data_IF_388772884046
#
_entry.id   IF_388772884046
#
_cell.length_a   1.000
_cell.length_b   1.000
_cell.length_c   1.000
_cell.angle_alpha   90.00
_cell.angle_beta   90.00
_cell.angle_gamma   90.00
#
_symmetry.space_group_name_H-M   'P 1'
#
loop_
_entity.id
_entity.type
_entity.pdbx_description
1 polymer ?
#
# COMPACT_ATOMS: atom_id res chain seq x y z
N UNK A 1 -18.80 42.12 -6.59
CA UNK A 1 -18.86 40.75 -7.14
C UNK A 1 -18.52 40.61 -8.31
N UNK A 2 -17.14 39.64 -7.88
CA UNK A 2 -16.12 39.43 -8.76
C UNK A 2 -16.07 38.04 -9.25
N UNK A 3 -16.86 37.69 -10.61
CA UNK A 3 -15.90 36.47 -10.80
C UNK A 3 -14.90 36.06 -11.17
N UNK A 4 -14.40 34.93 -10.44
CA UNK A 4 -13.07 34.50 -10.74
C UNK A 4 -13.33 33.24 -12.01
N UNK A 5 -12.77 33.30 -13.13
CA UNK A 5 -12.73 32.69 -13.92
C UNK A 5 -12.09 31.16 -13.19
N UNK A 6 -12.50 30.27 -13.53
CA UNK A 6 -11.37 28.67 -13.33
C UNK A 6 -10.64 27.89 -13.98
N UNK A 7 -9.32 28.29 -12.80
CA UNK A 7 -8.44 28.36 -13.78
C UNK A 7 -8.64 26.38 -14.89
N UNK A 8 -8.27 26.54 -15.65
CA UNK A 8 -8.44 24.99 -16.30
C UNK A 8 -6.95 24.32 -16.11
N UNK A 9 -7.56 23.23 -14.87
CA UNK A 9 -6.85 22.22 -14.97
C UNK A 9 -7.61 20.75 -16.00
N UNK A 10 -6.70 20.68 -16.87
CA UNK A 10 -6.58 19.19 -17.33
C UNK A 10 -5.61 18.79 -18.07
N UNK A 11 -4.11 18.64 -17.42
CA UNK A 11 -3.59 17.78 -18.39
C UNK A 11 -4.28 16.31 -18.74
N UNK A 12 -4.53 16.10 -19.92
CA UNK A 12 -4.83 15.41 -20.46
C UNK A 12 -4.54 14.07 -20.30
N UNK A 13 -4.77 13.55 -19.50
CA UNK A 13 -4.65 11.79 -19.24
C UNK A 13 -5.80 11.22 -20.10
N UNK A 14 -5.29 10.57 -21.40
CA UNK A 14 -6.24 10.10 -21.97
C UNK A 14 -6.49 8.38 -22.11
N UNK A 15 -7.29 8.70 -20.96
CA UNK A 15 -8.32 7.48 -21.16
C UNK A 15 -8.90 6.90 -22.15
N UNK A 16 -8.93 5.59 -22.72
CA UNK A 16 -9.83 5.04 -23.95
C UNK A 16 -11.05 4.76 -22.94
N UNK A 17 -12.27 5.19 -23.25
CA UNK A 17 -13.46 4.94 -22.99
C UNK A 17 -13.56 3.95 -23.90
N UNK A 18 -14.38 2.86 -23.45
CA UNK A 18 -14.39 1.15 -24.10
C UNK A 18 -16.24 1.29 -23.62
N UNK A 19 -16.98 0.81 -24.74
CA UNK A 19 -18.14 0.30 -24.18
C UNK A 19 -18.40 -1.02 -24.57
N UNK A 20 -18.70 -1.80 -24.15
CA UNK A 20 -19.15 -3.05 -24.65
C UNK A 20 -20.91 -3.16 -24.46
N UNK A 21 -21.47 -3.83 -25.63
CA UNK A 21 -22.92 -4.04 -25.77
C UNK A 21 -23.34 -5.50 -26.22
N UNK A 22 -24.01 -5.87 -25.62
CA UNK A 22 -24.33 -7.30 -25.23
C UNK A 22 -25.12 -7.64 -26.97
N UNK A 23 -24.43 -8.24 -27.83
CA UNK A 23 -24.84 -9.07 -29.37
C UNK A 23 -26.32 -9.51 -29.34
N UNK A 24 -26.36 -9.81 -28.44
CA UNK A 24 -27.81 -10.85 -27.85
C UNK A 24 -28.97 -9.90 -27.86
N UNK A 25 -28.77 -8.70 -27.64
CA UNK A 25 -29.36 -7.73 -27.60
C UNK A 25 -29.67 -6.77 -28.56
N UNK A 26 -28.68 -6.74 -29.39
CA UNK A 26 -28.26 -5.89 -30.54
C UNK A 26 -29.77 -5.82 -31.28
N UNK A 27 -30.44 -6.00 -31.41
CA UNK A 27 -31.61 -6.18 -32.13
C UNK A 27 -33.06 -5.27 -31.60
N UNK A 28 -33.14 -5.01 -30.23
CA UNK A 28 -34.26 -4.09 -29.91
C UNK A 28 -33.19 -2.92 -28.79
N UNK A 29 -33.43 -2.15 -28.52
CA UNK A 29 -33.27 -1.11 -27.81
C UNK A 29 -34.15 -0.93 -27.49
N UNK A 30 -34.69 -1.45 -26.20
CA UNK A 30 -35.07 -1.09 -24.97
C UNK A 30 -35.00 0.16 -24.18
N UNK A 31 -36.06 0.69 -23.46
CA UNK A 31 -36.22 1.77 -22.57
C UNK A 31 -35.12 0.93 -21.47
N UNK A 32 -34.68 1.44 -20.07
CA UNK A 32 -33.47 0.68 -19.30
C UNK A 32 -32.98 1.92 -18.02
N UNK A 33 -32.88 1.60 -17.24
CA UNK A 33 -32.13 2.45 -16.38
C UNK A 33 -30.61 2.74 -16.41
N UNK A 34 -30.16 3.52 -16.49
CA UNK A 34 -28.35 3.69 -16.33
C UNK A 34 -28.27 4.11 -14.85
N UNK A 35 -27.20 3.54 -14.71
CA UNK A 35 -26.43 4.12 -13.41
C UNK A 35 -25.25 3.69 -13.56
N UNK A 36 -24.15 4.27 -12.70
CA UNK A 36 -22.96 4.18 -12.01
C UNK A 36 -23.01 3.31 -11.02
N UNK A 37 -23.72 2.94 -9.99
CA UNK A 37 -23.89 2.66 -8.74
C UNK A 37 -24.20 1.00 -8.73
N UNK A 38 -23.06 0.30 -8.32
CA UNK A 38 -23.32 -0.85 -8.18
C UNK A 38 -24.62 -1.92 -7.15
N UNK A 39 -24.74 -1.07 -6.30
CA UNK A 39 -26.45 -1.30 -5.31
C UNK A 39 -27.33 -1.46 -6.21
N UNK A 40 -27.33 -0.07 -7.01
CA UNK A 40 -28.62 0.53 -8.19
C UNK A 40 -28.53 -0.69 -9.32
N UNK A 41 -27.13 -0.86 -9.73
CA UNK A 41 -27.30 -2.26 -10.89
C UNK A 41 -27.25 -3.46 -9.89
N UNK A 42 -27.50 -3.89 -9.31
CA UNK A 42 -27.33 -5.34 -8.36
C UNK A 42 -28.98 -4.92 -8.44
N UNK A 43 -30.00 -4.26 -7.47
CA UNK A 43 -31.27 -4.18 -7.67
C UNK A 43 -31.96 -4.20 -8.87
N UNK A 44 -31.20 -3.12 -10.00
CA UNK A 44 -32.10 -3.59 -10.99
C UNK A 44 -32.23 -5.10 -12.04
N UNK A 45 -30.93 -5.50 -11.71
CA UNK A 45 -30.71 -7.27 -12.06
C UNK A 45 -31.75 -8.24 -11.57
N UNK A 46 -32.00 -7.91 -10.07
CA UNK A 46 -32.49 -8.46 -9.24
C UNK A 46 -34.04 -8.32 -9.57
N UNK A 47 -34.72 -7.06 -9.86
CA UNK A 47 -35.75 -7.00 -10.56
C UNK A 47 -35.99 -7.03 -12.18
N UNK A 48 -35.05 -7.97 -12.86
CA UNK A 48 -35.57 -8.30 -13.86
C UNK A 48 -34.78 -8.29 -15.17
N UNK A 49 -33.86 -6.93 -15.00
CA UNK A 49 -33.20 -6.28 -16.29
C UNK A 49 -32.10 -6.85 -16.28
N UNK A 50 -31.21 -6.51 -17.48
CA UNK A 50 -30.46 -7.18 -18.51
C UNK A 50 -29.18 -5.99 -18.60
N UNK A 51 -27.78 -6.56 -18.73
CA UNK A 51 -27.01 -5.35 -19.47
C UNK A 51 -27.29 -4.99 -20.31
N UNK A 52 -27.45 -3.66 -21.36
CA UNK A 52 -27.41 -3.69 -22.29
C UNK A 52 -26.20 -2.73 -23.01
N UNK A 53 -25.54 -2.06 -22.18
CA UNK A 53 -24.40 -1.29 -21.88
C UNK A 53 -23.39 -0.90 -20.81
N UNK A 54 -22.44 -1.25 -21.13
CA UNK A 54 -21.46 -0.60 -20.22
C UNK A 54 -19.83 0.28 -20.52
N UNK A 55 -20.02 1.07 -20.35
CA UNK A 55 -18.67 2.53 -20.63
C UNK A 55 -17.83 2.24 -19.44
N UNK A 56 -16.76 2.22 -19.47
CA UNK A 56 -15.29 2.39 -18.31
C UNK A 56 -14.21 2.78 -18.83
N UNK A 57 -13.56 3.66 -18.03
CA UNK A 57 -12.24 4.07 -18.46
C UNK A 57 -11.42 3.07 -18.23
N UNK A 58 -10.36 2.63 -18.75
CA UNK A 58 -8.95 1.81 -18.38
C UNK A 58 -7.97 2.98 -18.26
N UNK A 59 -7.25 2.54 -17.08
CA UNK A 59 -5.85 3.35 -17.02
C UNK A 59 -4.57 2.44 -17.41
N UNK A 60 -3.98 3.52 -17.64
CA UNK A 60 -2.64 2.44 -18.04
C UNK A 60 -2.05 2.15 -17.10
N UNK A 61 -1.53 1.31 -16.96
CA UNK A 61 -0.38 0.43 -16.08
C UNK A 61 0.85 1.46 -16.06
N UNK A 62 0.60 1.34 -14.54
CA UNK A 62 1.70 2.17 -13.69
C UNK A 62 3.12 1.36 -13.26
N UNK A 63 4.66 2.02 -13.24
CA UNK A 63 5.71 1.31 -12.92
C UNK A 63 6.40 2.07 -12.26
N UNK A 64 6.62 1.60 -10.57
CA UNK A 64 7.44 2.32 -9.94
C UNK A 64 8.66 2.23 -10.15
N UNK A 65 9.52 3.44 -10.03
CA UNK A 65 11.27 3.08 -9.99
C UNK A 65 12.00 3.35 -9.06
N UNK A 66 11.22 4.11 -7.98
CA UNK A 66 12.06 4.00 -7.27
C UNK A 66 10.91 4.83 -5.98
N UNK A 67 11.15 3.90 -4.97
CA UNK A 67 10.57 4.33 -3.83
C UNK A 67 11.05 4.51 -2.36
N UNK A 68 11.38 5.63 -1.94
CA UNK A 68 12.20 5.40 -0.57
C UNK A 68 11.58 5.48 0.48
N UNK A 69 9.89 5.48 0.31
CA UNK A 69 9.46 4.36 2.02
C UNK A 69 9.58 3.44 2.24
N UNK A 70 10.18 2.47 1.22
CA UNK A 70 10.38 1.60 0.91
C UNK A 70 11.13 0.95 -0.14
N UNK A 71 12.62 1.00 0.18
CA UNK A 71 13.61 0.39 -0.54
C UNK A 71 13.37 -0.74 -1.52
N UNK A 72 13.60 -0.94 -2.56
CA UNK A 72 13.80 -2.24 -3.03
C UNK A 72 15.31 -2.73 -2.72
N UNK A 73 15.49 -4.11 -2.62
CA UNK A 73 16.99 -4.91 -2.09
C UNK A 73 18.01 -4.42 -2.99
N UNK A 74 17.67 -4.12 -4.05
CA UNK A 74 18.86 -3.28 -5.08
C UNK A 74 19.59 -2.34 -4.29
N UNK A 75 19.04 -1.64 -3.18
CA UNK A 75 19.73 -0.37 -2.92
C UNK A 75 20.43 -0.94 -1.45
N UNK A 76 20.05 -2.21 -0.97
CA UNK A 76 20.80 -2.65 0.48
C UNK A 76 22.20 -2.02 0.55
N UNK A 77 22.35 -2.24 1.87
CA UNK A 77 24.08 -1.98 1.53
C UNK A 77 24.71 -0.62 1.87
N UNK A 78 23.94 0.66 0.82
CA UNK A 78 24.21 1.50 0.29
C UNK A 78 24.32 2.24 1.25
N UNK A 79 25.19 3.71 1.07
CA UNK A 79 25.09 4.90 2.17
C UNK A 79 23.93 5.17 2.22
N UNK A 80 23.29 6.56 2.98
CA UNK A 80 21.82 7.00 2.90
C UNK A 80 22.84 8.20 1.51
N UNK A 81 23.85 8.74 1.85
CA UNK A 81 24.19 9.65 0.73
C UNK A 81 23.78 9.21 -0.71
N UNK A 82 24.24 8.03 -1.22
CA UNK A 82 24.52 7.33 -2.58
C UNK A 82 23.15 7.06 -2.64
N UNK A 83 22.21 6.44 -1.77
CA UNK A 83 20.21 6.69 -2.11
C UNK A 83 20.16 8.00 -2.76
N UNK A 84 20.56 8.99 -1.56
CA UNK A 84 19.85 10.58 -2.25
C UNK A 84 20.18 10.97 -3.56
N UNK A 85 21.91 10.83 -3.78
CA UNK A 85 22.54 10.81 -4.96
C UNK A 85 21.31 10.04 -6.06
N UNK A 86 20.92 8.68 -6.27
CA UNK A 86 20.52 7.70 -6.87
C UNK A 86 19.29 8.46 -7.32
N UNK A 87 18.27 9.36 -5.87
CA UNK A 87 16.97 9.51 -6.41
C UNK A 87 17.36 10.72 -6.56
N UNK A 88 17.85 11.33 -6.77
CA UNK A 88 17.89 13.11 -7.40
C UNK A 88 18.60 12.61 -8.78
N UNK A 89 19.14 11.78 -9.25
CA UNK A 89 19.43 11.01 -10.42
C UNK A 89 17.68 10.87 -11.18
N UNK A 90 17.33 9.68 -10.63
CA UNK A 90 16.32 9.39 -11.64
C UNK A 90 15.62 10.53 -10.97
N UNK A 91 14.94 11.22 -10.54
CA UNK A 91 13.65 12.51 -9.96
C UNK A 91 14.01 13.35 -11.30
N UNK A 92 15.63 13.55 -12.19
CA UNK A 92 15.81 14.35 -13.05
C UNK A 92 15.29 13.73 -14.47
N UNK A 93 16.02 12.65 -14.50
CA UNK A 93 15.88 11.60 -15.74
C UNK A 93 14.39 11.77 -16.15
N UNK A 94 13.87 10.97 -15.03
CA UNK A 94 11.90 10.86 -15.17
C UNK A 94 11.44 11.84 -15.56
N UNK A 95 11.84 13.09 -15.30
CA UNK A 95 11.26 14.30 -15.69
C UNK A 95 11.78 14.60 -17.11
N UNK A 96 12.59 14.34 -17.55
CA UNK A 96 13.16 14.19 -19.12
C UNK A 96 12.61 13.42 -20.00
N UNK A 97 11.63 12.42 -19.51
CA UNK A 97 11.30 11.65 -20.28
C UNK A 97 10.70 12.36 -21.43
N UNK A 98 10.87 11.78 -23.12
CA UNK A 98 10.40 12.85 -24.17
C UNK A 98 10.02 11.38 -24.65
N UNK A 99 9.86 10.48 -24.86
CA UNK A 99 8.55 9.41 -24.90
C UNK A 99 7.41 9.85 -25.14
N UNK A 100 6.71 9.64 -26.51
CA UNK A 100 5.18 10.31 -26.00
C UNK A 100 4.21 9.60 -25.60
N UNK A 101 4.26 8.25 -25.28
CA UNK A 101 3.28 7.32 -24.67
C UNK A 101 3.89 6.78 -23.08
N UNK A 102 5.19 7.49 -22.59
CA UNK A 102 5.22 7.27 -21.48
C UNK A 102 5.40 8.58 -20.46
N UNK A 103 4.90 8.65 -19.61
CA UNK A 103 4.67 10.11 -18.47
C UNK A 103 4.81 9.91 -17.21
N UNK A 104 5.82 10.78 -16.46
CA UNK A 104 5.94 10.28 -14.98
C UNK A 104 4.97 10.73 -14.76
N UNK A 105 4.01 9.95 -13.69
CA UNK A 105 2.83 10.31 -12.92
C UNK A 105 3.24 11.25 -11.59
N UNK A 106 2.28 12.35 -12.00
CA UNK A 106 2.19 13.19 -10.64
C UNK A 106 0.90 13.66 -10.15
N UNK A 107 0.71 14.23 -8.68
CA UNK A 107 0.23 14.02 -7.69
C UNK A 107 0.42 14.52 -6.32
N UNK A 108 -0.42 14.46 -5.58
CA UNK A 108 -0.57 14.39 -4.08
C UNK A 108 -0.01 13.53 -3.45
N UNK A 109 0.97 13.22 -2.67
CA UNK A 109 2.00 11.98 -2.12
C UNK A 109 2.44 10.90 -2.58
N UNK A 110 3.19 11.86 -3.98
CA UNK A 110 4.27 11.27 -4.70
C UNK A 110 5.95 11.64 -4.02
N UNK A 111 6.15 12.31 -2.86
CA UNK A 111 7.45 13.10 -2.80
C UNK A 111 8.02 11.98 -2.54
N UNK A 112 8.04 10.94 -2.11
CA UNK A 112 8.80 9.60 -1.93
C UNK A 112 8.76 8.73 -3.02
N UNK A 113 7.90 8.85 -4.05
CA UNK A 113 8.05 7.90 -5.14
C UNK A 113 8.13 8.65 -6.48
N UNK A 114 8.71 7.56 -7.14
CA UNK A 114 8.88 8.12 -8.84
C UNK A 114 8.43 6.77 -9.08
N UNK A 115 7.30 7.52 -10.24
CA UNK A 115 6.68 6.36 -10.79
C UNK A 115 6.37 7.13 -12.23
N UNK A 116 5.88 5.72 -13.32
CA UNK A 116 5.94 6.31 -14.47
C UNK A 116 4.89 5.72 -14.84
N UNK A 117 3.62 5.81 -15.98
CA UNK A 117 2.88 4.97 -16.75
C UNK A 117 3.26 5.25 -18.18
N UNK A 118 2.32 4.26 -18.49
CA UNK A 118 2.33 4.03 -20.36
C UNK A 118 1.56 3.05 -20.65
N UNK A 119 1.43 2.41 -22.39
CA UNK A 119 0.85 1.40 -23.10
C UNK A 119 1.12 0.15 -22.33
N UNK A 120 2.24 -0.15 -22.47
CA UNK A 120 3.02 -1.40 -22.05
C UNK A 120 3.96 -1.64 -20.60
N UNK A 121 3.00 -2.73 -19.91
CA UNK A 121 4.18 -2.89 -18.78
C UNK A 121 5.68 -3.58 -19.05
N UNK A 122 5.80 -4.70 -19.98
CA UNK A 122 7.13 -4.70 -20.85
C UNK A 122 8.16 -3.52 -21.17
N UNK A 123 7.09 -2.90 -21.51
CA UNK A 123 7.93 -1.21 -21.50
C UNK A 123 8.31 -0.35 -20.60
N UNK A 124 7.62 -0.02 -19.94
CA UNK A 124 8.05 0.45 -18.81
C UNK A 124 8.79 0.15 -17.83
N UNK A 125 9.00 -1.51 -17.74
CA UNK A 125 9.93 -2.09 -17.32
C UNK A 125 11.01 -2.30 -17.52
N UNK A 126 11.33 -2.19 -18.93
CA UNK A 126 12.82 -1.90 -19.54
C UNK A 126 13.54 -0.53 -19.30
N UNK A 127 12.59 0.68 -19.17
CA UNK A 127 12.63 1.59 -19.11
C UNK A 127 13.34 1.83 -17.85
N UNK A 128 12.43 1.41 -16.54
CA UNK A 128 12.80 1.11 -15.51
C UNK A 128 14.44 0.29 -15.08
N UNK A 129 14.71 -0.92 -15.74
CA UNK A 129 16.09 -1.08 -15.48
C UNK A 129 16.88 -0.42 -16.27
N UNK A 130 16.79 0.31 -17.07
CA UNK A 130 17.89 1.49 -17.85
C UNK A 130 18.25 2.40 -17.05
N UNK A 131 16.91 3.29 -16.64
CA UNK A 131 17.24 4.54 -15.66
C UNK A 131 17.98 3.92 -14.12
N UNK A 132 17.98 3.12 -13.68
CA UNK A 132 18.51 2.15 -12.83
C UNK A 132 20.04 2.35 -13.26
N UNK A 133 20.07 0.98 -14.22
CA UNK A 133 21.63 0.88 -14.11
C UNK A 133 22.46 2.47 -14.47
N UNK A 134 22.05 3.11 -15.02
CA UNK A 134 22.26 4.57 -15.59
C UNK A 134 22.90 5.40 -14.50
N UNK A 135 21.89 5.19 -13.69
CA UNK A 135 21.95 5.94 -12.20
C UNK A 135 23.28 5.22 -11.31
N UNK A 136 23.60 3.90 -10.98
CA UNK A 136 24.57 3.38 -10.46
C UNK A 136 25.63 3.18 -11.02
N UNK A 137 25.66 3.57 -12.61
CA UNK A 137 26.63 3.72 -13.19
C UNK A 137 27.62 5.08 -13.19
N UNK A 138 26.83 6.20 -12.80
CA UNK A 138 27.07 7.46 -12.16
C UNK A 138 27.53 7.48 -10.88
N UNK A 139 27.43 6.76 -10.26
CA UNK A 139 28.05 6.59 -8.87
C UNK A 139 29.50 6.04 -8.95
N UNK A 140 29.53 5.07 -9.72
CA UNK A 140 30.37 4.69 -9.73
C UNK A 140 32.28 5.02 -10.32
N UNK A 141 31.77 6.16 -11.26
CA UNK A 141 33.11 7.44 -11.52
C UNK A 141 33.30 8.18 -10.36
N UNK A 142 32.89 7.90 -8.35
CA UNK A 142 33.67 8.45 -7.53
C UNK A 142 34.09 7.01 -6.94
N UNK A 143 35.30 6.50 -6.65
CA UNK A 143 35.93 6.15 -6.26
C UNK A 143 35.28 5.54 -4.26
N UNK A 144 34.09 4.70 -4.87
CA UNK A 144 33.61 4.04 -3.30
C UNK A 144 34.28 2.65 -3.45
N UNK A 145 35.69 2.86 -2.17
CA UNK A 145 36.37 1.68 -1.36
C UNK A 145 34.51 2.11 -0.11
N UNK A 146 33.98 0.65 -0.10
CA UNK A 146 32.54 0.40 0.96
C UNK A 146 32.82 -0.94 1.94
N UNK A 147 32.83 -1.01 2.64
CA UNK A 147 32.18 -1.97 3.61
C UNK A 147 31.07 -2.06 3.63
N UNK A 148 30.52 -2.93 2.58
CA UNK A 148 29.08 -3.07 2.20
C UNK A 148 28.77 -3.62 3.76
N UNK A 149 27.69 -2.42 4.23
CA UNK A 149 26.78 -3.39 5.89
C UNK A 149 26.11 -3.74 5.48
N UNK A 150 25.97 -4.76 6.41
CA UNK A 150 24.54 -5.88 6.25
C UNK A 150 22.84 -4.76 6.45
N UNK A 151 22.71 -3.82 5.91
CA UNK A 151 21.61 -3.19 6.27
C UNK A 151 20.67 -2.75 5.28
N UNK A 152 19.73 -4.01 5.60
CA UNK A 152 18.20 -3.32 4.36
C UNK A 152 17.95 -2.12 4.75
N UNK A 153 17.26 -1.86 3.76
CA UNK A 153 16.71 -0.66 3.10
C UNK A 153 15.11 -0.49 3.08
N UNK A 154 14.51 -1.80 3.13
CA UNK A 154 12.96 -1.72 2.88
C UNK A 154 12.92 -3.29 3.21
N UNK A 155 11.54 -3.52 3.34
CA UNK A 155 11.11 -4.65 3.73
C UNK A 155 10.31 -5.52 2.80
N UNK A 156 10.30 -6.43 1.44
CA UNK A 156 9.71 -6.75 0.32
C UNK A 156 9.22 -8.10 0.69
N UNK A 157 8.34 -8.27 -0.18
CA UNK A 157 6.93 -9.10 0.00
C UNK A 157 7.38 -10.17 -1.04
N UNK A 158 8.27 -10.62 -0.70
CA UNK A 158 8.65 -11.95 -2.00
C UNK A 158 9.32 -12.92 -1.35
N UNK A 159 9.08 -13.37 -0.04
CA UNK A 159 9.22 -14.98 0.50
C UNK A 159 7.87 -15.98 0.38
N UNK A 160 8.12 -16.84 -0.44
CA UNK A 160 7.13 -17.85 -0.59
C UNK A 160 6.04 -18.30 0.89
N UNK A 161 4.94 -17.78 1.22
CA UNK A 161 4.39 -18.65 2.10
C UNK A 161 5.03 -19.77 2.98
N UNK A 162 5.10 -20.36 1.75
CA UNK A 162 5.25 -21.90 1.90
C UNK A 162 6.78 -22.71 2.25
N UNK A 163 7.34 -21.37 2.49
CA UNK A 163 8.51 -21.62 2.96
C UNK A 163 8.62 -20.75 4.40
N UNK A 164 7.51 -20.33 5.14
CA UNK A 164 7.19 -19.89 6.25
C UNK A 164 7.65 -21.30 7.43
N UNK A 165 8.01 -21.25 8.75
CA UNK A 165 7.59 -22.28 9.91
C UNK A 165 6.09 -22.95 9.96
N UNK A 166 5.87 -24.10 10.78
CA UNK A 166 4.66 -24.57 10.33
C UNK A 166 3.55 -24.11 11.29
N UNK A 167 3.66 -22.81 12.57
CA UNK A 167 2.96 -21.89 13.37
C UNK A 167 2.39 -21.09 12.48
N UNK A 168 3.16 -20.94 10.85
CA UNK A 168 2.98 -19.33 10.74
C UNK A 168 1.79 -20.29 9.31
N UNK A 169 2.31 -21.19 8.94
CA UNK A 169 1.26 -21.64 8.22
C UNK A 169 -0.23 -22.46 8.92
N UNK A 170 -0.02 -22.35 10.31
CA UNK A 170 -1.26 -22.93 10.99
C UNK A 170 -2.06 -21.75 11.35
N UNK A 171 -1.43 -20.62 11.36
CA UNK A 171 -2.18 -19.50 11.87
C UNK A 171 -2.64 -18.55 10.32
N UNK A 172 -1.87 -18.68 9.30
CA UNK A 172 -2.72 -18.69 7.96
C UNK A 172 -4.18 -19.06 7.55
N UNK A 173 -4.06 -20.36 7.66
CA UNK A 173 -5.21 -21.57 8.03
C UNK A 173 -6.08 -21.03 8.37
N UNK A 174 -6.43 -21.11 9.87
CA UNK A 174 -7.05 -20.75 10.77
C UNK A 174 -7.99 -19.21 10.33
N UNK A 175 -7.00 -18.13 9.95
CA UNK A 175 -7.69 -16.51 9.49
C UNK A 175 -8.46 -17.35 8.53
N UNK A 176 -7.93 -17.56 7.18
CA UNK A 176 -8.65 -18.38 6.06
C UNK A 176 -9.62 -19.33 6.27
N UNK A 177 -9.94 -19.90 7.55
CA UNK A 177 -11.42 -20.66 6.99
C UNK A 177 -12.37 -20.14 8.44
N UNK A 178 -11.25 -18.56 8.93
CA UNK A 178 -12.31 -17.63 9.98
C UNK A 178 -12.85 -16.78 8.50
N UNK A 179 -12.19 -16.42 7.53
CA UNK A 179 -12.41 -15.17 6.82
C UNK A 179 -13.36 -15.29 5.45
N UNK A 180 -13.15 -16.77 5.20
CA UNK A 180 -13.84 -17.31 4.07
C UNK A 180 -15.27 -16.86 3.84
N UNK A 181 -15.63 -17.12 5.15
CA UNK A 181 -17.07 -16.67 5.79
C UNK A 181 -17.83 -15.25 5.39
N UNK A 182 -16.90 -14.25 5.32
CA UNK A 182 -17.46 -13.35 4.25
C UNK A 182 -17.26 -13.10 2.97
N UNK A 183 -16.50 -14.12 2.16
CA UNK A 183 -16.11 -14.15 0.81
C UNK A 183 -17.49 -14.49 0.35
N UNK A 184 -17.80 -14.26 -1.08
CA UNK A 184 -18.43 -14.69 -1.80
C UNK A 184 -17.75 -16.24 -2.51
N UNK A 185 -18.78 -17.47 -2.04
CA UNK A 185 -18.12 -18.48 -2.90
C UNK A 185 -17.32 -18.57 -4.24
N UNK A 186 -17.70 -17.83 -5.02
CA UNK A 186 -18.13 -17.53 -6.22
C UNK A 186 -16.14 -16.66 -6.99
N UNK A 187 -15.65 -16.15 -5.50
CA UNK A 187 -14.52 -15.25 -5.27
C UNK A 187 -13.45 -15.60 -4.87
N UNK A 188 -13.67 -17.26 -4.04
CA UNK A 188 -12.63 -17.78 -3.26
C UNK A 188 -11.26 -17.78 -4.59
N UNK A 189 -11.25 -18.22 -5.15
CA UNK A 189 -9.81 -18.78 -5.87
C UNK A 189 -9.46 -17.30 -6.59
N UNK A 190 -10.12 -16.14 -6.96
CA UNK A 190 -10.02 -14.75 -7.26
C UNK A 190 -9.19 -14.09 -6.11
N UNK A 191 -9.74 -14.51 -4.90
CA UNK A 191 -9.13 -13.60 -3.19
C UNK A 191 -7.87 -13.59 -2.73
N UNK A 192 -7.62 -12.57 -3.30
CA UNK A 192 -5.90 -11.74 -2.91
C UNK A 192 -5.63 -12.62 -1.49
N UNK A 193 -6.65 -12.21 -0.63
CA UNK A 193 -6.27 -12.58 1.04
C UNK A 193 -6.25 -14.03 1.45
N UNK A 194 -7.39 -14.78 0.70
CA UNK A 194 -7.50 -16.47 0.85
C UNK A 194 -6.05 -17.14 0.10
N UNK A 195 -5.85 -16.28 -0.95
CA UNK A 195 -4.34 -17.15 -1.90
C UNK A 195 -3.07 -16.31 -1.28
N UNK A 196 -3.21 -15.86 0.05
CA UNK A 196 -1.87 -15.13 0.06
C UNK A 196 -0.68 -16.30 0.06
N UNK A 197 0.24 -15.88 -1.52
CA UNK A 197 1.32 -16.63 -2.08
C UNK A 197 2.71 -16.14 -0.90
N UNK A 198 2.66 -15.02 -0.84
CA UNK A 198 4.02 -14.20 -0.53
C UNK A 198 3.92 -13.13 0.77
N UNK A 199 5.15 -13.00 1.19
CA UNK A 199 4.66 -13.00 2.45
C UNK A 199 5.85 -11.65 2.85
N UNK A 200 6.05 -10.55 3.69
CA UNK A 200 7.22 -9.87 4.20
C UNK A 200 8.02 -10.69 4.21
N UNK A 201 9.33 -10.39 3.73
CA UNK A 201 11.32 -11.13 4.35
C UNK A 201 11.23 -10.73 5.49
N UNK A 202 11.77 -11.42 6.60
CA UNK A 202 12.40 -11.17 7.30
C UNK A 202 13.26 -9.98 7.40
N UNK A 203 13.51 -8.99 8.51
CA UNK A 203 13.39 -7.78 9.22
C UNK A 203 14.08 -7.08 10.33
N UNK A 204 15.06 -6.65 10.99
CA UNK A 204 15.53 -6.08 11.88
C UNK A 204 14.13 -5.12 12.76
N UNK A 205 13.28 -5.16 11.73
CA UNK A 205 11.97 -3.47 12.34
C UNK A 205 11.24 -4.68 12.56
N UNK A 206 10.93 -5.94 12.47
CA UNK A 206 9.62 -6.61 13.47
C UNK A 206 10.17 -6.86 14.57
N UNK A 207 11.22 -7.22 14.88
CA UNK A 207 11.50 -7.18 16.62
C UNK A 207 11.64 -5.71 17.16
N UNK A 208 11.97 -4.75 16.21
CA UNK A 208 11.36 -3.04 17.01
C UNK A 208 10.29 -3.19 17.10
N UNK A 209 9.46 -3.67 16.40
CA UNK A 209 8.02 -3.48 16.52
C UNK A 209 7.28 -4.31 17.71
N UNK A 210 8.00 -5.72 17.42
CA UNK A 210 7.41 -6.36 18.86
C UNK A 210 7.27 -5.83 20.14
N UNK A 211 8.04 -5.17 20.29
CA UNK A 211 8.77 -4.44 21.45
C UNK A 211 7.82 -3.28 21.89
N UNK A 212 7.04 -2.33 20.75
CA UNK A 212 6.19 -1.44 20.82
C UNK A 212 5.30 -1.50 22.17
N UNK A 213 4.13 -2.43 21.86
CA UNK A 213 3.12 -2.97 22.51
C UNK A 213 2.91 -4.42 22.60
N UNK A 214 1.94 -4.97 23.05
CA UNK A 214 1.86 -6.15 23.30
C UNK A 214 1.10 -6.87 22.49
N UNK A 215 -0.24 -6.09 22.00
CA UNK A 215 -1.34 -6.43 21.47
C UNK A 215 -1.39 -6.03 19.33
N UNK A 216 -1.11 -6.76 18.64
CA UNK A 216 -0.43 -5.95 17.37
C UNK A 216 -2.04 -6.60 16.74
N UNK A 217 -2.26 -4.94 15.90
CA UNK A 217 -3.37 -4.99 15.07
C UNK A 217 -2.52 -4.75 13.73
N UNK A 218 -3.14 -5.52 12.65
CA UNK A 218 -3.25 -5.48 11.55
C UNK A 218 -4.49 -4.91 10.80
N UNK A 219 -4.23 -4.30 9.44
CA UNK A 219 -5.88 -3.94 8.79
C UNK A 219 -5.84 -4.48 7.78
N UNK A 220 -6.77 -5.13 7.43
CA UNK A 220 -7.25 -6.32 6.44
C UNK A 220 -7.13 -5.46 5.07
N UNK A 221 -7.04 -6.00 4.04
CA UNK A 221 -6.12 -5.26 2.35
C UNK A 221 -5.24 -5.74 2.06
N UNK A 222 -4.02 -5.16 3.12
CA UNK A 222 -2.16 -5.52 3.31
C UNK A 222 -1.74 -6.18 4.55
N UNK A 223 -2.61 -5.74 5.08
CA UNK A 223 -2.09 -6.84 6.67
C UNK A 223 -2.13 -7.92 6.99
N UNK A 224 -2.27 -9.27 6.26
CA UNK A 224 -2.95 -10.40 6.39
C UNK A 224 -0.91 -10.95 5.95
N UNK A 225 -0.33 -10.67 4.78
CA UNK A 225 1.04 -11.16 4.25
C UNK A 225 2.13 -10.05 5.16
N UNK A 226 2.06 -9.19 5.73
CA UNK A 226 2.53 -8.44 7.08
C UNK A 226 2.68 -8.75 8.02
N UNK A 227 1.54 -9.09 8.61
CA UNK A 227 1.54 -10.20 9.91
C UNK A 227 2.00 -11.61 10.04
N UNK A 228 2.07 -12.21 8.73
CA UNK A 228 2.68 -13.37 8.43
C UNK A 228 4.07 -13.32 8.39
N UNK A 229 4.74 -12.30 7.71
CA UNK A 229 6.35 -11.69 7.63
C UNK A 229 6.49 -11.74 9.40
N UNK A 230 5.63 -10.85 9.80
CA UNK A 230 6.17 -10.70 11.22
C UNK A 230 6.48 -11.91 11.78
N UNK A 231 4.89 -12.45 12.48
CA UNK A 231 4.91 -13.89 13.20
C UNK A 231 6.51 -14.96 12.84
N UNK A 232 6.59 -15.16 11.38
CA UNK A 232 7.68 -15.77 11.03
C UNK A 232 9.13 -15.13 11.51
N UNK A 233 8.86 -13.83 11.36
CA UNK A 233 10.88 -13.07 11.92
C UNK A 233 10.64 -13.53 13.25
N UNK A 234 8.90 -12.92 14.27
CA UNK A 234 9.22 -13.02 16.00
C UNK A 234 8.84 -13.82 16.54
N UNK A 235 8.45 -14.90 15.90
CA UNK A 235 7.18 -15.63 16.75
C UNK A 235 6.10 -15.42 17.71
N UNK A 236 6.07 -14.33 18.16
CA UNK A 236 5.44 -13.33 18.56
C UNK A 236 3.72 -13.68 18.03
N UNK A 237 2.82 -14.57 18.66
CA UNK A 237 1.25 -14.58 18.49
C UNK A 237 0.26 -13.65 19.24
N UNK A 238 0.58 -12.79 19.58
CA UNK A 238 -0.14 -11.24 19.52
C UNK A 238 -0.81 -10.49 18.63
N UNK A 239 -1.40 -11.58 17.62
CA UNK A 239 -1.54 -10.61 15.81
C UNK A 239 -3.09 -10.56 16.04
N UNK A 240 -3.83 -9.75 15.98
CA UNK A 240 -4.88 -9.58 15.68
C UNK A 240 -5.29 -8.90 14.54
N UNK A 241 -6.54 -8.71 13.96
CA UNK A 241 -6.87 -8.56 12.17
C UNK A 241 -8.28 -7.51 12.05
N UNK A 242 -8.34 -6.86 11.64
CA UNK A 242 -9.76 -5.80 11.46
C UNK A 242 -9.95 -5.37 10.27
N UNK A 243 -10.87 -4.95 10.19
CA UNK A 243 -11.32 -4.08 8.87
C UNK A 243 -11.37 -2.93 8.70
N UNK A 244 -10.94 -1.94 7.62
CA UNK A 244 -11.19 -1.09 7.68
C UNK A 244 -11.04 -0.63 5.85
N UNK A 245 -12.53 -0.40 5.33
CA UNK A 245 -12.48 -0.34 3.95
C UNK A 245 -12.39 1.51 3.69
N UNK A 246 -12.00 1.75 2.26
CA UNK A 246 -11.96 3.51 1.93
C UNK A 246 -13.14 3.03 1.01
N UNK A 247 -13.74 4.15 0.47
CA UNK A 247 -15.17 4.31 -0.28
C UNK A 247 -14.36 3.61 -2.01
N UNK A 248 -14.49 2.74 -2.66
CA UNK A 248 -14.44 2.02 -3.70
C UNK A 248 -13.36 1.23 -3.74
N UNK A 249 -13.23 0.44 -2.37
CA UNK A 249 -12.27 -0.72 -2.11
C UNK A 249 -12.57 -1.85 -3.00
N UNK A 250 -11.71 -2.45 -4.03
CA UNK A 250 -11.97 -3.22 -4.58
C UNK A 250 -12.07 -4.77 -4.10
N UNK A 251 -11.76 -4.36 -3.07
CA UNK A 251 -12.05 -6.18 -2.27
C UNK A 251 -13.30 -6.05 -1.78
N UNK A 252 -14.21 -4.82 -1.96
CA UNK A 252 -15.78 -4.96 -1.32
C UNK A 252 -16.42 -5.57 -2.69
N UNK A 253 -16.18 -5.80 -3.56
CA UNK A 253 -16.91 -6.40 -4.92
C UNK A 253 -16.84 -7.93 -4.89
N UNK A 254 -15.76 -8.80 -3.73
CA UNK A 254 -15.84 -10.46 -3.27
C UNK A 254 -16.60 -10.87 -2.33
N UNK A 255 -17.18 -9.69 -1.62
CA UNK A 255 -17.63 -9.72 0.12
C UNK A 255 -19.56 -9.85 -0.28
N UNK A 256 -19.98 -10.90 0.76
CA UNK A 256 -21.01 -10.92 1.29
C UNK A 256 -21.27 -10.33 2.18
N UNK A 257 -20.61 -10.28 3.52
CA UNK A 257 -21.03 -9.38 4.48
C UNK A 257 -19.74 -8.79 5.47
N UNK A 258 -20.24 -7.68 5.52
CA UNK A 258 -18.59 -6.54 6.31
C UNK A 258 -17.96 -7.39 7.79
N UNK A 259 -16.85 -7.35 8.05
CA UNK A 259 -16.40 -8.00 9.23
C UNK A 259 -16.49 -6.86 9.83
N UNK A 260 -16.84 -6.73 11.06
CA UNK A 260 -16.77 -5.39 11.86
C UNK A 260 -15.69 -5.12 12.86
N UNK A 261 -15.27 -6.21 13.16
CA UNK A 261 -14.64 -7.22 14.35
C UNK A 261 -13.32 -7.21 14.61
N UNK A 262 -12.83 -7.62 15.65
CA UNK A 262 -11.57 -7.95 15.58
C UNK A 262 -11.03 -9.67 15.69
N UNK A 263 -10.66 -10.23 15.44
CA UNK A 263 -9.59 -11.78 15.10
C UNK A 263 -8.51 -11.85 15.29
N UNK A 264 -7.72 -12.92 16.11
CA UNK A 264 -9.08 -13.48 16.55
C UNK A 264 -9.76 -13.01 17.95
N UNK A 265 -11.31 -13.32 18.39
CA UNK A 265 -11.31 -12.38 19.62
C UNK A 265 -10.49 -12.44 21.00
N UNK A 266 -10.18 -11.01 21.22
CA UNK A 266 -9.15 -11.05 22.56
C UNK A 266 -9.72 -11.65 23.25
N UNK A 267 -8.88 -12.22 24.46
CA UNK A 267 -9.00 -13.44 25.62
C UNK A 267 -8.87 -12.31 26.75
N UNK A 268 -8.08 -11.09 26.71
CA UNK A 268 -8.05 -10.05 27.47
C UNK A 268 -8.20 -8.40 27.11
N UNK A 269 -8.85 -7.41 28.05
CA UNK A 269 -8.20 -6.17 27.38
C UNK A 269 -6.91 -5.39 27.94
N UNK A 270 -6.19 -6.13 28.36
CA UNK A 270 -5.37 -5.89 30.03
C UNK A 270 -3.75 -5.30 29.35
N UNK A 271 -4.21 -4.68 27.87
CA UNK A 271 -2.35 -4.62 27.77
C UNK A 271 -2.33 -3.43 26.20
N UNK A 272 -1.64 -3.12 26.00
CA UNK A 272 -1.43 -1.73 25.23
C UNK A 272 -1.48 -2.19 23.40
N UNK A 273 -2.41 -1.58 22.81
CA UNK A 273 -2.24 -2.40 21.17
C UNK A 273 -1.30 -1.20 20.84
N UNK A 274 -0.79 -1.90 19.81
CA UNK A 274 -0.02 -1.09 18.24
C UNK A 274 -0.89 -1.59 17.00
N UNK A 275 -1.40 -0.70 16.41
CA UNK A 275 -2.06 -0.71 14.73
C UNK A 275 -0.84 -0.60 14.09
N UNK A 276 -1.12 -1.50 12.72
CA UNK A 276 0.02 -1.75 11.51
C UNK A 276 -0.59 -1.40 10.64
N UNK A 277 -0.42 -0.39 9.76
CA UNK A 277 -0.57 -0.81 8.40
C UNK A 277 -0.04 0.45 7.39
N UNK A 278 -0.30 0.18 6.36
CA UNK A 278 0.19 0.75 5.21
C UNK A 278 -0.10 1.97 5.68
N UNK A 279 0.60 3.46 5.15
CA UNK A 279 0.34 4.68 5.72
C UNK A 279 0.17 5.55 4.09
N UNK A 280 -0.69 5.33 3.60
CA UNK A 280 -0.93 6.60 2.07
C UNK A 280 -1.38 8.09 2.63
N UNK A 281 -2.47 7.87 3.41
CA UNK A 281 -2.90 9.03 4.16
C UNK A 281 -2.98 9.47 6.05
N UNK A 282 -2.78 7.90 6.03
CA UNK A 282 -3.42 7.39 7.91
C UNK A 282 -4.53 7.33 8.05
N UNK A 283 -5.96 7.25 7.26
CA UNK A 283 -6.97 7.39 7.64
C UNK A 283 -7.55 6.34 7.93
N UNK A 284 -6.69 4.86 7.46
CA UNK A 284 -7.31 3.76 8.43
C UNK A 284 -6.56 3.15 9.55
N UNK A 285 -5.48 4.39 10.09
CA UNK A 285 -4.46 3.95 11.21
C UNK A 285 -5.91 4.72 12.24
N UNK A 286 -6.26 6.09 12.05
CA UNK A 286 -6.96 6.79 12.84
C UNK A 286 -8.38 6.06 13.27
N UNK A 287 -9.16 5.47 11.95
CA UNK A 287 -10.25 4.71 12.19
C UNK A 287 -10.31 3.51 13.11
N UNK A 288 -9.30 2.63 13.13
CA UNK A 288 -8.99 1.25 13.42
C UNK A 288 -8.66 1.56 15.47
N UNK A 289 -7.22 3.18 15.90
CA UNK A 289 -7.53 3.49 16.85
C UNK A 289 -8.73 3.97 17.43
N UNK A 290 -9.71 4.83 17.03
CA UNK A 290 -11.29 4.78 17.01
C UNK A 290 -11.85 3.60 17.52
N UNK A 291 -12.02 2.72 16.73
CA UNK A 291 -12.83 1.34 17.04
C UNK A 291 -12.34 0.43 17.96
N UNK A 292 -10.73 0.63 18.24
CA UNK A 292 -10.07 0.08 20.06
C UNK A 292 -10.52 0.22 20.90
N UNK A 293 -10.60 1.88 20.60
CA UNK A 293 -10.96 2.87 21.92
C UNK A 293 -12.18 2.30 22.35
N UNK A 294 -13.54 2.32 21.25
CA UNK A 294 -14.85 2.26 21.47
C UNK A 294 -14.96 0.43 22.00
N UNK A 295 -14.22 -0.42 21.23
CA UNK A 295 -14.21 -1.64 21.93
C UNK A 295 -13.84 -1.57 23.23
N UNK A 296 -13.12 -1.63 24.08
CA UNK A 296 -11.96 -1.86 25.12
C UNK A 296 -11.77 -0.84 25.81
N UNK A 297 -12.49 0.62 25.98
CA UNK A 297 -12.06 1.67 26.70
C UNK A 297 -11.35 2.71 26.33
N UNK A 298 -11.92 3.99 26.29
CA UNK A 298 -10.70 5.38 25.91
C UNK A 298 -9.53 5.19 26.82
N UNK A 299 -9.24 4.61 27.75
CA UNK A 299 -8.08 4.37 28.86
C UNK A 299 -7.30 3.68 27.98
N UNK A 300 -7.57 2.67 27.29
CA UNK A 300 -6.99 1.79 27.03
C UNK A 300 -5.17 2.45 25.69
N UNK A 301 -4.33 2.14 25.94
CA UNK A 301 -3.29 2.95 25.43
C UNK A 301 -3.50 1.99 24.04
N UNK A 302 -3.29 2.99 22.83
CA UNK A 302 -3.47 2.52 21.44
C UNK A 302 -2.44 3.32 20.98
N UNK A 303 -1.20 2.79 20.55
CA UNK A 303 -0.20 3.08 19.33
C UNK A 303 -0.40 2.63 18.00
N UNK A 304 0.18 3.37 17.15
CA UNK A 304 0.12 3.53 15.28
C UNK A 304 1.44 3.41 15.17
N UNK A 305 1.37 2.28 13.97
CA UNK A 305 2.81 2.18 13.01
C UNK A 305 2.13 2.67 11.75
N UNK A 306 3.29 3.69 11.02
CA UNK A 306 2.91 4.03 9.75
C UNK A 306 3.70 3.51 9.14
N UNK A 307 3.57 2.36 8.26
CA UNK A 307 4.41 1.57 7.55
C UNK A 307 4.90 2.06 5.85
N UNK A 308 5.58 2.41 5.64
CA UNK A 308 6.05 3.17 4.14
C UNK A 308 5.25 4.51 4.50
N UNK A 309 4.92 5.27 4.89
CA UNK A 309 4.20 6.39 4.19
C UNK A 309 4.48 7.17 3.21
N UNK A 310 4.15 7.46 2.50
CA UNK A 310 3.55 8.18 1.25
C UNK A 310 3.36 9.72 1.12
N UNK A 311 3.45 10.98 2.24
CA UNK A 311 3.21 11.85 2.71
C UNK A 311 4.00 11.99 3.81
N UNK A 312 3.93 13.53 3.93
CA UNK A 312 4.58 13.82 5.12
C UNK A 312 3.12 13.98 6.43
N UNK A 313 2.02 13.91 5.95
CA UNK A 313 0.61 13.88 6.88
C UNK A 313 0.70 12.59 7.28
N UNK A 314 0.85 11.11 6.49
CA UNK A 314 0.94 10.05 6.47
C UNK A 314 2.14 9.70 7.41
N UNK A 315 3.09 10.50 7.59
CA UNK A 315 4.16 9.93 8.39
C UNK A 315 3.58 10.83 9.94
N UNK A 316 3.48 11.81 9.67
CA UNK A 316 2.27 12.45 11.14
C UNK A 316 1.48 12.28 11.71
N UNK A 317 0.82 11.12 10.46
CA UNK A 317 -0.37 10.67 11.37
C UNK A 317 -0.54 9.52 12.57
N UNK A 318 0.52 8.96 12.42
CA UNK A 318 1.06 8.06 13.50
C UNK A 318 2.19 8.37 14.52
N UNK A 319 1.84 7.16 15.82
CA UNK A 319 3.39 7.30 16.75
C UNK A 319 4.35 7.19 16.37
N UNK A 320 4.49 5.93 15.59
CA UNK A 320 5.31 5.51 15.02
C UNK A 320 5.51 5.72 13.57
N UNK A 321 6.93 5.43 12.44
CA UNK A 321 6.85 5.31 11.43
C UNK A 321 7.95 4.15 10.89
N UNK A 322 7.92 3.27 9.86
CA UNK A 322 8.46 2.53 9.43
C UNK A 322 9.19 3.30 7.94
N UNK A 323 10.52 3.86 7.72
CA UNK A 323 10.69 4.27 6.71
C UNK A 323 12.19 4.08 6.24
N UNK A 324 11.87 4.06 5.03
CA UNK A 324 13.67 2.94 4.80
C UNK A 324 14.24 2.11 5.53
N UNK A 325 13.67 0.83 5.90
CA UNK A 325 14.62 0.30 6.59
C UNK A 325 14.22 0.46 8.12
N UNK A 326 13.92 1.89 8.58
CA UNK A 326 14.42 2.82 9.95
C UNK A 326 12.74 2.87 11.03
N UNK A 327 13.16 2.37 12.04
CA UNK A 327 12.46 3.32 12.96
C UNK A 327 12.10 4.54 12.75
N UNK A 328 11.08 5.10 13.13
CA UNK A 328 11.05 6.70 14.04
C UNK A 328 9.80 7.21 14.81
N UNK A 329 10.12 7.43 15.75
CA UNK A 329 9.09 8.08 16.91
C UNK A 329 8.46 9.31 16.31
N UNK A 330 7.43 9.63 16.03
CA UNK A 330 7.25 10.60 14.96
C UNK A 330 7.20 11.88 15.93
N UNK A 331 6.64 11.99 17.05
CA UNK A 331 6.95 13.30 17.80
C UNK A 331 8.34 13.27 18.02
N UNK A 332 9.16 12.95 17.46
CA UNK A 332 10.44 13.25 17.96
C UNK A 332 11.68 13.68 16.70
N UNK A 333 11.04 13.33 15.50
CA UNK A 333 11.35 13.85 14.29
C UNK A 333 10.62 14.86 13.38
N UNK A 334 8.88 14.78 13.50
CA UNK A 334 8.41 15.85 12.71
C UNK A 334 8.60 16.62 12.92
N UNK A 335 9.11 17.48 14.06
CA UNK A 335 9.47 19.13 13.94
C UNK A 335 10.46 19.41 13.09
N UNK A 336 11.25 18.50 12.86
CA UNK A 336 12.47 19.30 12.64
C UNK A 336 12.55 19.06 11.39
N UNK A 337 11.40 18.43 9.98
CA UNK A 337 11.43 17.59 8.73
C UNK A 337 11.05 19.34 8.19
N UNK A 338 12.03 19.26 6.90
CA UNK A 338 10.73 19.76 6.17
C UNK A 338 10.17 20.15 5.28
N UNK A 339 8.96 20.49 4.97
CA UNK A 339 8.05 19.89 4.28
C UNK A 339 8.18 19.55 2.84
N UNK A 340 9.34 20.27 1.98
CA UNK A 340 9.74 19.91 0.74
C UNK A 340 10.84 18.77 0.53
N UNK A 341 11.58 18.59 1.97
CA UNK A 341 12.26 17.84 1.61
C UNK A 341 12.15 16.60 2.91
N UNK A 342 11.22 16.32 3.66
CA UNK A 342 11.44 15.02 4.65
C UNK A 342 11.64 14.04 3.90
N UNK A 343 11.22 13.40 2.46
CA UNK A 343 11.67 12.41 2.37
C UNK A 343 12.81 12.22 2.51
N UNK A 344 14.15 13.20 2.00
CA UNK A 344 15.20 12.54 1.86
C UNK A 344 15.88 13.44 2.80
N UNK A 345 15.19 13.73 4.05
CA UNK A 345 15.94 13.79 5.25
C UNK A 345 15.88 12.64 6.15
N UNK A 346 14.55 12.02 5.93
CA UNK A 346 14.62 10.62 7.18
C UNK A 346 15.78 9.60 6.30
N UNK A 347 15.85 9.64 5.06
CA UNK A 347 16.65 8.65 4.77
C UNK A 347 18.39 8.86 5.28
N UNK A 348 18.57 10.19 5.88
CA UNK A 348 20.11 10.52 6.59
C UNK A 348 20.16 10.58 8.28
N UNK A 349 18.59 10.64 8.50
CA UNK A 349 18.67 10.60 9.98
C UNK A 349 18.92 9.47 10.23
N UNK A 350 19.58 9.24 11.94
CA UNK A 350 19.37 8.11 12.43
C UNK A 350 17.96 7.78 13.01
N UNK A 351 18.31 6.58 12.94
CA UNK A 351 16.49 5.92 13.59
C UNK A 351 17.07 4.91 15.05
N UNK A 352 15.83 4.85 16.05
CA UNK A 352 15.56 3.76 17.18
C UNK A 352 15.92 2.46 17.18
#
# INVERSE_FOLDING_TARGET
MIHADPVPHSLNQRTKSITIISEHHGWRTLSGVQTSDYYAYRNAILDGCHLQRASFDLRHPEEMICDLSNLEPIYDGMSAENIVLIWNYLNLSTNKIKLREIRRIKGDGLSPEIAISGPSKSLLGNLKNSLISEAFAHLHNDKLSVLMKETSRGITKSRLLINTNNETMEFHNRFCAFYSKYISHEHWDSSFILNTRFVYEDHAIWSKLEKIAKNKLFLLSAGLPLALGYLAATGDHNIFFSEVHRQNDSSLLSRDDAFQDIFPTPTSSDGPWLIIDKAYTGGSLRQAANMIRKKFGYDVEVKTVALFPKSLSAFMSADYAVYAGKLFEVKSYAPRLDRDRWHIQLIMEQSI
#
